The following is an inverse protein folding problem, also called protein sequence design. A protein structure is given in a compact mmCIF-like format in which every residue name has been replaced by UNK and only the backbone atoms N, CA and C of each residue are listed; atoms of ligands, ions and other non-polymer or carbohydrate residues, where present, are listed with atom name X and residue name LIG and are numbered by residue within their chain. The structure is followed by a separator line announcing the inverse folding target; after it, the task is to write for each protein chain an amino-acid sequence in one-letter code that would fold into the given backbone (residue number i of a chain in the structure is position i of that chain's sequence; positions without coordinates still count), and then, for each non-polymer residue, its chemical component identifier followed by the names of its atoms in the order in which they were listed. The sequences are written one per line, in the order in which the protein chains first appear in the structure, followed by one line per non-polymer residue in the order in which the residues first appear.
data_IF_270836671290
#
_entry.id   IF_270836671290
#
_cell.length_a   1.000
_cell.length_b   1.000
_cell.length_c   1.000
_cell.angle_alpha   90.00
_cell.angle_beta   90.00
_cell.angle_gamma   90.00
#
_symmetry.space_group_name_H-M   'P 1'
#
loop_
_entity.id
_entity.type
_entity.pdbx_description
1 polymer ?
#
# COMPACT_ATOMS: atom_id res chain seq x y z
N UNK A 1 -5.33 13.27 -13.35
CA UNK A 1 -5.59 11.92 -11.65
C UNK A 1 -6.02 10.76 -12.69
N UNK A 2 -5.05 9.49 -12.53
CA UNK A 2 -5.32 8.42 -12.99
C UNK A 2 -6.12 7.22 -11.79
N UNK A 3 -7.21 6.75 -12.53
CA UNK A 3 -8.12 6.07 -12.01
C UNK A 3 -7.54 4.38 -12.64
N UNK A 4 -6.58 3.20 -12.06
CA UNK A 4 -6.16 2.28 -12.00
C UNK A 4 -7.32 1.22 -12.09
N UNK A 5 -7.68 -0.12 -12.61
CA UNK A 5 -9.03 -0.79 -12.00
C UNK A 5 -8.66 -2.42 -12.68
N UNK A 6 -8.64 -2.93 -12.78
CA UNK A 6 -8.84 -4.26 -13.19
C UNK A 6 -9.43 -4.41 -14.03
N UNK A 7 -9.41 -5.79 -15.14
CA UNK A 7 -10.62 -5.74 -16.66
C UNK A 7 -11.89 -6.45 -16.04
N UNK A 8 -12.69 -6.51 -15.11
CA UNK A 8 -13.61 -6.70 -14.44
C UNK A 8 -14.92 -5.96 -15.38
N UNK A 9 -16.19 -6.86 -15.65
CA UNK A 9 -17.05 -6.48 -16.40
C UNK A 9 -17.80 -5.02 -15.96
N UNK A 10 -18.19 -4.82 -14.51
CA UNK A 10 -18.17 -3.48 -13.85
C UNK A 10 -17.58 -2.37 -14.37
N UNK A 11 -16.31 -2.85 -14.21
CA UNK A 11 -15.00 -1.36 -14.77
C UNK A 11 -15.14 -0.80 -16.05
N UNK A 12 -15.72 -2.05 -17.49
CA UNK A 12 -15.58 -1.76 -18.56
C UNK A 12 -17.19 -0.87 -18.47
N UNK A 13 -17.81 -0.91 -17.86
CA UNK A 13 -19.14 -0.39 -18.15
C UNK A 13 -19.51 1.06 -18.79
N UNK A 14 -19.89 1.34 -20.17
CA UNK A 14 -20.25 2.49 -20.76
C UNK A 14 -20.22 3.69 -20.17
N UNK A 15 -21.41 3.42 -18.91
CA UNK A 15 -21.71 4.42 -18.01
C UNK A 15 -20.51 5.17 -17.15
N UNK A 16 -19.50 4.11 -16.41
CA UNK A 16 -18.73 4.24 -15.49
C UNK A 16 -17.48 5.03 -16.35
N UNK A 17 -16.74 4.83 -17.88
CA UNK A 17 -16.16 5.73 -18.25
C UNK A 17 -16.64 6.93 -18.86
N UNK A 18 -18.14 7.25 -19.31
CA UNK A 18 -18.66 8.58 -19.47
C UNK A 18 -18.66 9.42 -18.06
N UNK A 19 -18.70 8.80 -16.77
CA UNK A 19 -18.22 9.42 -15.79
C UNK A 19 -16.72 9.95 -15.02
N UNK A 20 -15.83 8.70 -15.90
CA UNK A 20 -14.59 9.22 -15.60
C UNK A 20 -13.91 10.13 -16.52
N UNK A 21 -14.37 10.43 -17.96
CA UNK A 21 -14.26 11.00 -18.64
C UNK A 21 -14.83 12.84 -18.35
N UNK A 22 -16.23 12.73 -17.97
CA UNK A 22 -16.51 14.15 -17.44
C UNK A 22 -16.08 14.36 -16.05
N UNK A 23 -15.57 13.63 -15.12
CA UNK A 23 -14.38 14.24 -14.27
C UNK A 23 -13.06 14.51 -14.44
N UNK A 24 -12.98 14.28 -15.86
CA UNK A 24 -11.27 14.91 -16.25
C UNK A 24 -10.53 13.69 -15.94
N UNK A 25 -10.99 12.43 -15.11
CA UNK A 25 -10.13 11.49 -14.75
C UNK A 25 -9.72 10.16 -15.97
N UNK A 26 -8.12 9.69 -15.99
CA UNK A 26 -8.10 9.24 -17.03
C UNK A 26 -8.11 7.47 -16.48
N UNK A 27 -8.46 6.42 -17.13
CA UNK A 27 -9.22 5.56 -17.00
C UNK A 27 -7.37 4.79 -17.68
N UNK A 28 -7.37 3.65 -16.24
CA UNK A 28 -5.88 2.65 -16.79
C UNK A 28 -6.54 1.32 -16.29
N UNK A 29 -6.29 0.23 -17.29
CA UNK A 29 -6.45 -1.08 -17.11
C UNK A 29 -5.40 -2.31 -16.65
N UNK A 30 -5.41 -2.88 -15.95
CA UNK A 30 -4.40 -4.14 -15.71
C UNK A 30 -3.98 -4.91 -17.50
N UNK A 31 -3.20 -5.45 -17.52
CA UNK A 31 -3.11 -6.27 -19.13
C UNK A 31 -3.66 -7.38 -19.06
N UNK A 32 -4.42 -8.00 -19.87
CA UNK A 32 -4.93 -9.22 -20.12
C UNK A 32 -3.94 -10.65 -19.78
N UNK A 33 -4.12 -11.17 -18.31
CA UNK A 33 -3.69 -12.23 -17.68
C UNK A 33 -2.73 -11.64 -17.13
N UNK A 34 -2.57 -10.90 -16.66
CA UNK A 34 -1.80 -10.42 -15.73
C UNK A 34 -1.73 -9.36 -14.62
N UNK A 35 -2.08 -10.61 -13.57
CA UNK A 35 -2.77 -10.31 -12.02
C UNK A 35 -2.18 -9.30 -11.10
N UNK A 36 -0.51 -9.05 -11.38
CA UNK A 36 0.20 -8.40 -10.59
C UNK A 36 0.17 -6.95 -11.00
N UNK A 37 -0.86 -6.58 -11.77
CA UNK A 37 -1.03 -5.30 -12.02
C UNK A 37 -1.81 -4.62 -11.52
N UNK A 38 -2.53 -5.58 -10.41
CA UNK A 38 -3.34 -4.72 -9.42
C UNK A 38 -2.72 -5.15 -8.04
N UNK A 39 -1.87 -5.77 -7.73
CA UNK A 39 -1.13 -6.06 -6.72
C UNK A 39 -0.82 -4.97 -5.22
N UNK A 40 -1.38 -3.88 -5.41
CA UNK A 40 -1.59 -2.69 -4.48
C UNK A 40 -2.88 -2.73 -3.92
N UNK A 41 -4.16 -2.96 -4.42
CA UNK A 41 -5.35 -3.73 -4.34
C UNK A 41 -5.14 -4.49 -3.40
N UNK A 42 -4.60 -5.73 -4.25
CA UNK A 42 -4.75 -7.22 -3.65
C UNK A 42 -4.33 -7.42 -2.18
N UNK A 43 -2.89 -6.30 -1.75
CA UNK A 43 -2.00 -6.06 -0.63
C UNK A 43 -3.62 -5.73 0.03
N UNK A 44 -4.37 -4.60 -0.20
CA UNK A 44 -4.95 -3.73 0.85
C UNK A 44 -6.69 -5.00 1.40
N UNK A 45 -7.15 -5.93 0.32
CA UNK A 45 -7.97 -6.86 0.42
C UNK A 45 -7.16 -7.71 1.23
N UNK A 46 -6.15 -8.18 1.09
CA UNK A 46 -5.20 -9.56 2.11
C UNK A 46 -5.10 -8.80 3.83
N UNK A 47 -4.61 -7.18 3.51
CA UNK A 47 -4.74 -6.87 5.09
C UNK A 47 -6.09 -6.74 6.10
N UNK A 48 -7.34 -6.41 4.79
CA UNK A 48 -8.68 -6.67 5.43
C UNK A 48 -9.07 -7.88 6.04
N UNK A 49 -8.52 -8.73 5.11
CA UNK A 49 -9.34 -10.26 5.69
C UNK A 49 -8.77 -11.21 6.34
N UNK A 50 -7.13 -10.37 6.63
CA UNK A 50 -5.95 -11.08 7.84
C UNK A 50 -6.27 -10.28 9.16
N UNK A 51 -6.97 -8.99 9.13
CA UNK A 51 -7.05 -8.49 10.46
C UNK A 51 -7.78 -8.99 11.28
N UNK A 52 -7.03 -9.05 12.48
CA UNK A 52 -7.64 -9.69 13.60
C UNK A 52 -9.02 -9.20 14.13
N UNK A 53 -9.25 -7.90 13.50
CA UNK A 53 -10.97 -7.47 13.76
C UNK A 53 -11.96 -7.71 13.03
N UNK A 54 -11.72 -8.22 11.98
CA UNK A 54 -12.28 -9.44 10.85
C UNK A 54 -13.33 -10.08 11.79
N UNK A 55 -14.87 -10.27 11.76
CA UNK A 55 -15.87 -11.12 12.51
C UNK A 55 -15.46 -12.90 11.97
N UNK A 56 -15.55 -13.47 12.48
CA UNK A 56 -15.35 -14.75 12.51
C UNK A 56 -17.12 -15.07 12.23
N UNK A 57 -17.97 -14.18 12.57
CA UNK A 57 -19.04 -14.67 12.18
C UNK A 57 -19.59 -13.78 11.29
N UNK A 58 -20.74 -14.57 9.91
CA UNK A 58 -21.46 -13.18 9.22
C UNK A 58 -21.80 -12.44 9.58
N UNK A 59 -21.68 -10.95 9.27
CA UNK A 59 -22.67 -9.98 9.64
C UNK A 59 -23.97 -9.85 9.28
N UNK A 60 -24.53 -9.38 10.55
CA UNK A 60 -26.49 -9.42 10.55
C UNK A 60 -27.05 -8.55 9.51
N UNK A 61 -26.23 -7.25 9.48
CA UNK A 61 -27.15 -6.62 8.15
C UNK A 61 -25.92 -5.73 7.57
N UNK A 62 -26.43 -5.30 6.07
CA UNK A 62 -25.12 -4.42 5.35
C UNK A 62 -24.81 -3.07 6.25
N UNK A 63 -25.70 -2.56 7.32
CA UNK A 63 -25.14 -1.60 7.76
C UNK A 63 -24.03 -2.00 8.86
N UNK A 64 -24.38 -3.48 9.22
CA UNK A 64 -22.92 -3.63 10.16
C UNK A 64 -21.74 -4.23 9.46
N UNK A 65 -22.16 -4.91 8.52
CA UNK A 65 -20.62 -4.55 7.26
C UNK A 65 -20.10 -3.34 6.70
N UNK A 66 -21.19 -2.31 6.52
CA UNK A 66 -21.05 -0.71 6.30
C UNK A 66 -19.72 -0.32 7.31
N UNK A 67 -20.03 -0.31 8.77
CA UNK A 67 -19.43 0.17 9.52
C UNK A 67 -18.27 -0.67 9.64
N UNK A 68 -18.07 -1.81 9.71
CA UNK A 68 -17.22 -2.36 9.86
C UNK A 68 -16.16 -2.09 8.89
N UNK A 69 -16.57 -2.24 7.77
CA UNK A 69 -15.74 -1.51 6.99
C UNK A 69 -14.83 0.17 6.94
N UNK A 70 -15.99 1.02 7.55
CA UNK A 70 -15.33 2.25 7.89
C UNK A 70 -14.37 2.11 9.05
N UNK A 71 -14.72 1.51 10.32
CA UNK A 71 -13.72 1.04 10.98
C UNK A 71 -12.44 0.62 10.77
N UNK A 72 -12.56 -0.30 9.50
CA UNK A 72 -10.97 -0.78 9.00
C UNK A 72 -10.43 0.32 8.49
N UNK A 73 -11.08 0.99 7.03
CA UNK A 73 -10.90 1.83 6.45
C UNK A 73 -9.57 3.10 7.72
N UNK A 74 -10.36 3.28 8.59
CA UNK A 74 -9.68 4.27 9.65
C UNK A 74 -8.78 3.70 10.51
N UNK A 75 -8.69 2.54 10.83
CA UNK A 75 -7.45 1.63 11.26
C UNK A 75 -6.33 1.85 10.51
N UNK A 76 -6.54 1.02 9.36
CA UNK A 76 -5.72 1.33 7.87
C UNK A 76 -5.18 2.33 7.81
N UNK A 77 -5.42 3.34 7.49
CA UNK A 77 -5.31 4.74 7.27
C UNK A 77 -4.59 5.32 8.30
N UNK A 78 -4.72 5.27 9.79
CA UNK A 78 -4.09 6.18 10.59
C UNK A 78 -3.22 5.16 12.09
N UNK A 79 -3.96 4.31 11.87
CA UNK A 79 -3.29 3.24 13.07
C UNK A 79 -1.93 2.50 12.49
N UNK A 80 -2.71 1.92 11.31
CA UNK A 80 -1.68 -0.21 10.92
C UNK A 80 -0.45 1.20 10.51
N UNK A 81 0.46 0.15 10.99
CA UNK A 81 2.09 0.65 10.28
C UNK A 81 2.69 -0.51 9.25
N UNK A 82 3.03 -0.21 8.16
CA UNK A 82 3.49 -0.89 7.08
C UNK A 82 4.85 -1.39 7.16
N UNK A 83 5.19 -2.81 7.59
CA UNK A 83 6.80 -2.99 7.00
C UNK A 83 7.58 -2.50 6.41
N UNK A 84 6.88 -2.68 5.13
CA UNK A 84 7.01 -2.09 3.32
C UNK A 84 7.71 -0.52 3.42
N UNK A 85 7.05 0.16 4.24
CA UNK A 85 7.32 1.65 4.11
C UNK A 85 7.97 2.30 5.31
N UNK A 86 8.84 1.97 6.05
CA UNK A 86 9.35 1.83 7.36
C UNK A 86 8.41 1.84 8.31
N UNK A 87 7.33 1.41 8.75
CA UNK A 87 6.44 1.66 9.56
C UNK A 87 5.64 3.09 9.32
N UNK A 88 5.05 3.50 8.61
CA UNK A 88 4.64 4.80 8.23
C UNK A 88 3.24 4.83 7.74
N UNK A 89 2.03 4.81 8.83
CA UNK A 89 0.68 4.89 7.88
C UNK A 89 0.51 5.36 6.85
N UNK A 90 -0.58 5.35 6.15
CA UNK A 90 -0.62 5.73 4.48
C UNK A 90 -1.27 7.00 4.77
N UNK A 91 -2.04 7.22 6.12
CA UNK A 91 -2.27 8.51 5.94
C UNK A 91 -0.87 9.32 6.25
N UNK A 92 -0.02 9.48 7.11
CA UNK A 92 1.21 10.18 7.50
C UNK A 92 2.07 10.33 5.96
N UNK A 93 1.87 9.02 5.26
CA UNK A 93 3.21 8.98 3.87
C UNK A 93 2.31 10.07 2.93
N UNK A 94 0.84 10.01 2.62
CA UNK A 94 -0.04 10.92 1.77
C UNK A 94 0.00 12.70 2.35
N UNK A 95 0.09 12.77 3.86
CA UNK A 95 0.44 14.17 4.20
C UNK A 95 1.48 14.65 3.93
N UNK A 96 2.57 13.93 3.40
CA UNK A 96 4.41 13.86 3.40
C UNK A 96 4.84 14.10 5.26
N UNK A 97 4.53 13.70 6.23
CA UNK A 97 4.98 13.49 7.00
C UNK A 97 5.65 12.66 7.72
N UNK A 98 5.82 11.19 7.03
CA UNK A 98 6.97 10.80 6.60
C UNK A 98 8.38 10.82 6.72
N UNK A 99 9.18 11.96 6.51
CA UNK A 99 10.10 12.44 6.27
C UNK A 99 10.65 12.67 8.06
N UNK A 100 9.82 13.27 8.16
CA UNK A 100 10.24 14.49 9.73
C UNK A 100 10.47 12.45 10.72
N UNK A 101 9.01 11.69 10.99
CA UNK A 101 8.91 10.64 11.33
C UNK A 101 10.12 9.74 11.27
N UNK A 102 10.63 9.37 10.13
CA UNK A 102 11.78 8.50 9.70
C UNK A 102 13.14 8.85 10.38
N UNK A 103 13.39 10.78 9.97
CA UNK A 103 14.23 11.49 10.72
C UNK A 103 14.53 11.17 12.39
N UNK A 104 13.77 11.28 12.97
CA UNK A 104 13.26 11.33 14.20
C UNK A 104 14.05 9.79 14.77
N UNK A 105 13.52 8.68 14.04
CA UNK A 105 13.63 7.31 14.15
C UNK A 105 14.87 6.94 14.02
N UNK A 106 15.35 7.61 12.92
CA UNK A 106 17.15 7.38 12.76
C UNK A 106 17.97 7.78 14.06
N UNK A 107 17.63 9.16 14.18
CA UNK A 107 18.63 9.75 15.30
C UNK A 107 17.86 8.89 17.14
N UNK A 108 17.18 8.32 17.14
CA UNK A 108 16.71 7.59 18.20
C UNK A 108 17.00 6.68 18.46
N UNK A 109 17.54 5.65 17.36
CA UNK A 109 18.27 4.47 17.02
C UNK A 109 19.55 4.52 17.22
N UNK A 110 20.31 5.89 16.61
CA UNK A 110 21.51 6.15 16.79
C UNK A 110 21.73 6.80 18.40
N UNK A 111 21.18 7.03 19.06
CA UNK A 111 21.37 7.23 20.58
C UNK A 111 21.53 6.36 21.00
N UNK A 112 20.41 5.09 20.72
CA UNK A 112 20.20 3.90 21.90
C UNK A 112 21.24 3.02 21.32
N UNK A 113 21.94 3.30 20.15
CA UNK A 113 23.18 2.32 19.72
C UNK A 113 24.39 2.92 20.19
N UNK A 114 24.61 4.10 20.37
CA UNK A 114 25.42 4.57 21.32
C UNK A 114 25.44 4.08 22.89
N UNK A 115 24.32 4.21 23.45
CA UNK A 115 24.16 3.99 24.33
C UNK A 115 23.96 2.81 25.18
N UNK A 116 23.89 1.86 24.19
CA UNK A 116 23.94 0.14 23.88
C UNK A 116 24.33 -0.34 23.07
N UNK A 117 26.10 -0.86 22.54
CA UNK A 117 26.26 -1.27 21.52
C UNK A 117 26.24 -2.28 21.64
N UNK A 118 25.72 -3.53 22.40
CA UNK A 118 26.02 -4.75 22.73
C UNK A 118 24.82 -5.17 21.99
N UNK A 119 23.38 -3.93 21.91
CA UNK A 119 22.03 -4.85 21.16
C UNK A 119 22.30 -4.79 20.14
N UNK A 120 23.75 -3.65 19.33
CA UNK A 120 23.93 -3.94 17.82
C UNK A 120 24.81 -5.22 17.29
N UNK A 121 24.74 -6.53 17.53
CA UNK A 121 25.81 -7.25 17.09
C UNK A 121 26.68 -7.31 15.73
N UNK A 122 26.25 -6.68 14.30
CA UNK A 122 26.28 -6.18 13.31
C UNK A 122 26.99 -4.87 13.19
N UNK A 123 26.59 -4.38 14.83
CA UNK A 123 27.21 -2.60 14.91
C UNK A 123 26.00 -1.63 13.65
N UNK A 124 25.30 -1.86 12.89
CA UNK A 124 24.25 -0.86 11.85
C UNK A 124 23.21 -1.41 12.45
N UNK A 125 22.41 0.17 12.08
CA UNK A 125 20.92 0.14 12.61
C UNK A 125 19.99 0.18 11.64
N UNK A 126 18.95 -0.44 11.43
CA UNK A 126 18.08 -0.47 10.15
C UNK A 126 18.01 0.61 9.63
N UNK A 127 17.82 0.85 8.34
CA UNK A 127 17.65 1.93 7.06
C UNK A 127 16.30 2.58 7.60
N UNK A 128 16.25 3.64 7.54
CA UNK A 128 15.21 4.45 7.90
C UNK A 128 14.87 5.63 6.76
N UNK A 129 15.64 5.60 5.81
CA UNK A 129 15.34 6.38 4.78
C UNK A 129 14.31 6.22 4.23
N UNK A 130 13.52 7.67 4.00
CA UNK A 130 12.34 7.55 3.07
C UNK A 130 12.20 6.54 1.99
N UNK A 131 10.92 5.69 1.75
CA UNK A 131 10.91 4.80 0.60
C UNK A 131 10.04 5.84 -0.58
N UNK A 132 11.06 5.82 -1.65
CA UNK A 132 10.13 6.99 -2.27
C UNK A 132 9.73 6.52 -3.73
N UNK A 133 9.94 5.14 -4.28
CA UNK A 133 9.79 4.10 -5.36
C UNK A 133 9.46 2.94 -4.68
N UNK A 134 8.50 2.21 -5.14
CA UNK A 134 7.75 1.42 -5.21
C UNK A 134 7.41 0.18 -6.84
N UNK A 135 8.37 -1.22 -6.97
CA UNK A 135 8.50 -1.29 -8.36
C UNK A 135 7.48 -2.53 -8.20
N UNK A 136 6.30 -3.02 -9.02
CA UNK A 136 5.93 -4.22 -8.83
C UNK A 136 6.13 -4.90 -9.85
N UNK A 137 7.02 -5.04 -10.82
CA UNK A 137 7.75 -5.11 -12.37
C UNK A 137 8.94 -4.24 -12.54
N UNK A 138 10.08 -4.66 -12.10
CA UNK A 138 11.43 -4.57 -12.95
C UNK A 138 11.11 -4.59 -14.38
N UNK A 139 11.32 -3.24 -14.71
CA UNK A 139 11.76 -3.06 -16.17
C UNK A 139 12.98 -3.62 -16.30
N UNK A 140 12.77 -4.83 -17.34
CA UNK A 140 14.08 -5.52 -17.98
C UNK A 140 15.51 -4.23 -18.22
N UNK A 141 16.51 -4.51 -17.34
CA UNK A 141 17.41 -4.17 -17.47
C UNK A 141 17.68 -3.70 -19.02
N UNK A 142 18.20 -2.40 -19.24
CA UNK A 142 18.42 -2.19 -20.88
C UNK A 142 19.25 -3.43 -21.55
N UNK A 143 19.23 -3.77 -22.44
CA UNK A 143 19.68 -5.12 -23.12
C UNK A 143 18.95 -6.60 -22.88
N UNK A 144 18.18 -6.75 -21.83
CA UNK A 144 17.85 -7.70 -21.72
C UNK A 144 16.18 -8.16 -22.44
N UNK A 145 16.26 -9.05 -23.82
CA UNK A 145 15.51 -9.40 -24.16
C UNK A 145 14.54 -10.77 -23.82
N UNK A 146 13.65 -10.47 -23.24
CA UNK A 146 12.63 -10.93 -23.01
C UNK A 146 12.38 -12.33 -24.50
N UNK A 147 12.66 -13.17 -24.42
CA UNK A 147 12.17 -14.12 -25.15
C UNK A 147 10.70 -14.55 -25.12
N UNK A 148 10.48 -14.23 -25.92
CA UNK A 148 8.07 -14.04 -26.05
C UNK A 148 8.18 -15.91 -26.70
N UNK A 149 7.54 -16.54 -25.81
CA UNK A 149 6.74 -17.94 -25.95
C UNK A 149 5.62 -18.23 -26.12
#
# INVERSE_FOLDING_TARGET
MILHSDNGSPMKGQTMKSMLESLGVASSHSRPRVSNDNAMSESLFKTMKYCPRLPLKPFNSIEEAREWVHRFVQWYNHEHLHSSNNFITPADKRAGKDINKLRKRQRLMELKKEKHPERWVKGHIRDWSPVTKVTLNESPKEGEKRNIA
#
